data_IF_858274091774
#
_entry.id   IF_858274091774
#
_cell.length_a   1.000
_cell.length_b   1.000
_cell.length_c   1.000
_cell.angle_alpha   90.00
_cell.angle_beta   90.00
_cell.angle_gamma   90.00
#
_symmetry.space_group_name_H-M   'P 1'
#
loop_
_entity.id
_entity.type
_entity.pdbx_description
1 polymer ?
#
# COMPACT_ATOMS: atom_id res chain seq x y z
N UNK A 1 -12.10 7.54 -11.99
CA UNK A 1 -10.38 7.33 -12.14
C UNK A 1 -9.94 7.99 -11.41
N UNK A 2 -8.37 7.74 -11.24
CA UNK A 2 -7.82 8.52 -9.79
C UNK A 2 -7.45 9.22 -10.97
N UNK A 3 -7.07 10.99 -10.01
CA UNK A 3 -6.29 11.49 -10.77
C UNK A 3 -4.69 11.54 -10.71
N UNK A 4 -3.94 11.84 -11.73
CA UNK A 4 -2.43 11.44 -11.32
C UNK A 4 -1.69 11.89 -10.06
N UNK A 5 -2.04 12.60 -9.59
CA UNK A 5 -1.03 13.25 -8.65
C UNK A 5 -1.97 11.98 -7.23
N UNK A 6 -3.13 11.42 -7.05
CA UNK A 6 -3.19 10.52 -6.38
C UNK A 6 -2.73 9.24 -6.61
N UNK A 7 -2.70 9.16 -7.57
CA UNK A 7 -1.76 7.65 -8.40
C UNK A 7 -0.74 7.78 -8.23
N UNK A 8 0.42 8.98 -8.30
CA UNK A 8 1.54 9.39 -7.65
C UNK A 8 2.17 9.03 -6.66
N UNK A 9 0.86 9.47 -5.48
CA UNK A 9 0.97 9.61 -3.89
C UNK A 9 1.28 7.70 -4.03
N UNK A 10 0.03 7.28 -4.18
CA UNK A 10 -0.10 5.82 -3.90
C UNK A 10 1.13 4.97 -4.08
N UNK A 11 1.95 5.22 -5.17
CA UNK A 11 3.26 4.33 -5.65
C UNK A 11 4.26 5.13 -4.74
N UNK A 12 4.21 6.38 -4.47
CA UNK A 12 5.33 6.77 -3.53
C UNK A 12 4.97 5.77 -1.92
N UNK A 13 3.71 6.08 -1.49
CA UNK A 13 3.59 5.33 -0.02
C UNK A 13 3.56 3.67 -0.37
N UNK A 14 3.24 2.80 -1.50
CA UNK A 14 3.47 1.65 -1.50
C UNK A 14 5.60 0.91 -1.82
N UNK A 15 6.06 2.18 -2.07
CA UNK A 15 7.33 1.90 -2.40
C UNK A 15 7.86 2.05 -0.71
N UNK A 16 7.81 3.03 -0.36
CA UNK A 16 8.46 2.99 1.25
C UNK A 16 8.06 1.89 2.14
N UNK A 17 6.59 2.11 2.05
CA UNK A 17 5.78 0.78 2.92
C UNK A 17 6.55 -0.61 2.70
N UNK A 18 6.63 -1.08 1.77
CA UNK A 18 6.96 -1.88 0.61
C UNK A 18 8.91 -2.14 0.86
N UNK A 19 9.38 -0.93 1.55
CA UNK A 19 11.00 -0.80 0.94
C UNK A 19 11.70 -1.95 1.69
N UNK A 20 11.22 -2.77 2.49
CA UNK A 20 11.73 -3.75 3.59
C UNK A 20 10.93 -5.16 2.99
N UNK A 21 10.25 -5.37 1.90
CA UNK A 21 9.78 -6.35 1.19
C UNK A 21 10.25 -6.28 0.10
N UNK A 22 10.65 -8.06 -0.05
CA UNK A 22 11.88 -8.57 -0.95
C UNK A 22 10.05 -8.31 -2.20
N UNK A 23 10.84 -8.43 -3.24
CA UNK A 23 10.20 -8.35 -4.69
C UNK A 23 9.46 -9.69 -5.18
N UNK A 24 9.86 -10.54 -4.11
CA UNK A 24 9.28 -11.84 -5.21
C UNK A 24 8.09 -12.08 -3.91
N UNK A 25 7.92 -11.55 -3.58
CA UNK A 25 6.63 -11.25 -1.95
C UNK A 25 5.61 -10.51 -2.63
N UNK A 26 5.49 -11.43 -3.74
CA UNK A 26 4.61 -10.31 -4.59
C UNK A 26 2.97 -10.40 -4.00
N UNK A 27 2.40 -10.90 -3.27
CA UNK A 27 1.11 -11.35 -2.44
C UNK A 27 1.14 -10.04 -1.66
N UNK A 28 2.46 -9.79 -0.72
CA UNK A 28 2.19 -9.19 0.52
C UNK A 28 2.20 -7.45 -0.46
N UNK A 29 2.95 -7.15 -1.24
CA UNK A 29 3.07 -5.86 -1.99
C UNK A 29 1.54 -5.91 -2.46
N UNK A 30 0.82 -7.03 -3.47
CA UNK A 30 -0.15 -6.73 -3.70
C UNK A 30 -1.62 -6.36 -2.72
N UNK A 31 -1.36 -6.90 -1.62
CA UNK A 31 -2.43 -6.79 -0.39
C UNK A 31 -2.06 -5.61 0.22
N UNK A 32 -1.38 -4.72 0.44
CA UNK A 32 -0.77 -3.68 0.83
C UNK A 32 -1.25 -2.36 -0.23
N UNK A 33 -1.07 -2.49 -1.10
CA UNK A 33 -1.55 -2.01 -2.78
C UNK A 33 -2.74 -2.12 -2.74
N UNK A 34 -3.57 -2.94 -2.73
CA UNK A 34 -5.09 -3.24 -2.53
C UNK A 34 -5.64 -2.16 -1.40
N UNK A 35 -5.13 -2.32 -0.08
CA UNK A 35 -5.78 -1.80 1.21
C UNK A 35 -5.52 -0.44 1.09
N UNK A 36 -4.13 0.41 0.57
CA UNK A 36 -4.01 1.28 0.51
C UNK A 36 -4.46 2.35 -1.12
N UNK A 37 -5.05 1.67 -1.72
CA UNK A 37 -5.86 1.95 -2.79
C UNK A 37 -7.03 2.00 -2.39
N UNK A 38 -7.85 0.67 -1.05
CA UNK A 38 -9.02 0.83 -1.18
C UNK A 38 -9.65 2.22 0.09
N UNK A 39 -8.25 2.83 0.88
CA UNK A 39 -8.31 3.64 1.29
C UNK A 39 -8.78 5.25 0.06
N UNK A 40 -7.76 4.89 -0.24
CA UNK A 40 -7.66 6.34 -1.38
C UNK A 40 -9.08 6.56 -1.72
N UNK A 41 -9.60 5.55 -2.17
CA UNK A 41 -10.94 5.25 -3.00
C UNK A 41 -12.21 5.59 -1.44
N UNK A 42 -11.69 5.66 -0.55
CA UNK A 42 -12.69 5.74 0.55
C UNK A 42 -12.69 7.34 0.83
N UNK A 43 -11.57 8.03 0.43
CA UNK A 43 -11.30 9.39 0.36
C UNK A 43 -10.02 9.93 1.40
N UNK A 44 -9.62 8.72 1.49
CA UNK A 44 -7.80 9.27 1.98
C UNK A 44 -7.02 9.35 1.37
N UNK A 45 -6.52 10.36 1.54
CA UNK A 45 -5.47 11.69 0.50
C UNK A 45 -4.27 12.32 1.52
N UNK A 46 -4.13 11.88 2.63
CA UNK A 46 -3.36 11.77 3.55
C UNK A 46 -2.34 11.05 3.50
N UNK A 47 -0.96 11.08 3.27
CA UNK A 47 0.03 10.73 3.30
C UNK A 47 0.40 9.74 4.72
N UNK A 48 -0.21 10.38 5.71
CA UNK A 48 0.34 10.05 6.65
C UNK A 48 -0.85 8.32 7.07
N UNK A 49 -1.75 8.59 6.46
CA UNK A 49 -3.12 8.08 6.60
C UNK A 49 -3.13 6.95 5.86
N UNK A 50 -2.35 6.88 4.27
CA UNK A 50 -2.37 5.89 3.59
C UNK A 50 -0.71 5.11 4.18
N UNK A 51 0.06 5.53 4.95
CA UNK A 51 1.61 5.06 5.28
C UNK A 51 0.49 3.97 6.57
N UNK A 52 -0.15 4.36 7.48
CA UNK A 52 -0.54 3.73 8.29
C UNK A 52 -1.39 2.23 7.99
N UNK A 53 -2.40 2.64 7.24
CA UNK A 53 -2.60 1.75 6.52
C UNK A 53 -2.41 0.35 5.75
N UNK A 54 -1.43 1.02 4.62
CA UNK A 54 0.09 0.53 4.18
C UNK A 54 0.55 -0.59 5.22
N UNK A 55 1.41 0.31 6.23
CA UNK A 55 1.54 -0.56 7.22
C UNK A 55 0.84 -1.22 8.02
N UNK A 56 -0.24 -1.53 8.62
CA UNK A 56 -1.14 -2.49 9.31
C UNK A 56 -1.61 -3.32 8.07
N UNK A 57 -1.64 -3.19 7.21
CA UNK A 57 -1.71 -4.22 5.77
C UNK A 57 -0.67 -5.37 5.70
N UNK A 58 0.71 -4.31 5.76
CA UNK A 58 1.91 -5.58 5.92
C UNK A 58 2.03 -6.13 7.25
N UNK A 59 1.87 -5.65 8.29
CA UNK A 59 1.45 -6.30 10.06
C UNK A 59 0.51 -7.54 9.23
N UNK A 60 -0.66 -7.39 9.07
CA UNK A 60 -1.67 -8.28 8.57
C UNK A 60 -1.35 -8.92 7.42
N UNK A 61 -0.62 -8.98 6.65
CA UNK A 61 -0.46 -10.33 5.19
C UNK A 61 0.52 -11.02 5.97
N UNK A 62 -0.75 -12.29 5.74
CA UNK A 62 0.23 -13.74 6.09
C UNK A 62 1.91 -14.16 5.66
N UNK A 63 2.41 -14.04 6.54
CA UNK A 63 3.56 -14.54 6.25
C UNK A 63 4.36 -16.16 5.22
N UNK A 64 2.84 -16.38 5.19
CA UNK A 64 2.57 -17.58 3.86
C UNK A 64 2.56 -17.57 2.59
N UNK A 65 2.55 -16.31 2.05
CA UNK A 65 2.33 -16.16 0.79
C UNK A 65 3.26 -16.62 0.11
N UNK A 66 4.12 -17.57 0.50
CA UNK A 66 5.47 -17.92 -0.60
C UNK A 66 5.02 -18.76 -1.80
#
# INVERSE_FOLDING_TARGET
>A
MLDPATTALLRAVLDEVCEKVSRTETGARAHVASKILEAATRGETSLDSLKQVGREALSEAPTMWR
#
